data_IF_669051805101
#
_entry.id   IF_669051805101
#
_cell.length_a   1.000
_cell.length_b   1.000
_cell.length_c   1.000
_cell.angle_alpha   90.00
_cell.angle_beta   90.00
_cell.angle_gamma   90.00
#
_symmetry.space_group_name_H-M   'P 1'
#
loop_
_entity.id
_entity.type
_entity.pdbx_description
1 polymer ?
#
# COMPACT_ATOMS: atom_id res chain seq x y z
N UNK A 1 6.18 21.46 -2.67
CA UNK A 1 6.65 20.66 -1.94
C UNK A 1 5.51 20.03 -1.08
N UNK A 2 5.35 18.93 -0.79
CA UNK A 2 4.51 18.26 -0.02
C UNK A 2 4.23 17.41 1.59
N UNK A 3 5.53 17.07 1.77
CA UNK A 3 6.14 16.94 3.29
C UNK A 3 7.71 15.92 2.81
N UNK A 4 8.52 15.95 3.89
CA UNK A 4 9.23 15.58 4.32
C UNK A 4 9.07 13.96 4.88
N UNK A 5 9.31 12.86 4.07
CA UNK A 5 9.18 11.62 4.54
C UNK A 5 10.16 10.82 5.20
N UNK A 6 10.38 10.67 6.52
CA UNK A 6 11.46 10.47 7.51
C UNK A 6 11.83 8.82 6.87
N UNK A 7 10.91 8.16 6.11
CA UNK A 7 10.73 6.40 6.23
C UNK A 7 11.69 6.64 5.14
N UNK A 8 11.33 7.48 4.24
CA UNK A 8 12.03 7.62 2.31
C UNK A 8 13.39 8.42 2.77
N UNK A 9 13.60 8.68 3.66
CA UNK A 9 14.96 10.28 4.01
C UNK A 9 14.77 10.98 3.25
N UNK A 10 13.16 11.28 2.77
CA UNK A 10 13.59 11.92 0.64
C UNK A 10 12.49 12.81 0.97
N UNK A 11 12.84 13.76 0.61
CA UNK A 11 11.14 14.92 0.36
C UNK A 11 10.27 14.47 -0.62
N UNK A 12 8.84 14.19 -0.37
CA UNK A 12 7.84 14.06 -1.47
C UNK A 12 7.48 15.04 -1.86
N UNK A 13 8.02 15.60 -3.21
CA UNK A 13 7.08 16.73 -4.15
C UNK A 13 7.02 16.30 -5.73
N UNK A 14 7.35 17.37 -6.25
CA UNK A 14 5.97 17.07 -7.85
C UNK A 14 6.80 16.03 -8.48
N UNK A 15 7.88 15.87 -8.42
CA UNK A 15 8.99 15.06 -9.04
C UNK A 15 8.61 13.40 -8.70
N UNK A 16 8.64 13.49 -7.22
CA UNK A 16 8.62 12.06 -6.73
C UNK A 16 7.10 11.22 -5.59
N UNK A 17 6.26 12.59 -6.03
CA UNK A 17 4.86 12.16 -5.57
C UNK A 17 4.14 11.01 -6.08
N UNK A 18 4.69 10.77 -7.58
CA UNK A 18 3.67 9.78 -8.50
C UNK A 18 4.55 8.18 -7.17
N UNK A 19 6.25 7.99 -7.74
CA UNK A 19 6.82 7.26 -6.64
C UNK A 19 6.54 6.69 -5.13
N UNK A 20 5.83 7.94 -4.45
CA UNK A 20 5.79 7.76 -2.93
C UNK A 20 4.20 7.17 -2.75
N UNK A 21 3.28 7.77 -3.81
CA UNK A 21 1.87 7.31 -3.87
C UNK A 21 1.91 5.64 -4.22
N UNK A 22 2.54 5.06 -5.34
CA UNK A 22 2.83 3.76 -5.59
C UNK A 22 3.71 2.63 -4.75
N UNK A 23 4.77 3.44 -4.12
CA UNK A 23 5.57 2.86 -2.64
C UNK A 23 3.78 2.29 -1.68
N UNK A 24 3.03 3.17 -1.53
CA UNK A 24 2.18 3.02 -0.25
C UNK A 24 0.90 2.26 -0.80
N UNK A 25 0.90 2.41 -2.41
CA UNK A 25 0.08 1.26 -3.00
C UNK A 25 0.26 -0.46 -2.93
N UNK A 26 1.68 -0.41 -2.88
CA UNK A 26 2.83 -1.88 -3.48
C UNK A 26 2.80 -2.09 -2.03
N UNK A 27 3.34 -1.78 -1.36
CA UNK A 27 3.52 -1.62 0.27
C UNK A 27 2.10 -2.42 1.51
N UNK A 28 1.15 -1.67 0.90
CA UNK A 28 -0.08 -1.98 1.66
C UNK A 28 -0.54 -3.47 0.73
N UNK A 29 -0.38 -3.74 -0.50
CA UNK A 29 -1.00 -4.67 -0.74
C UNK A 29 0.33 -5.71 -0.88
N UNK A 30 1.61 -6.40 -0.44
CA UNK A 30 2.26 -6.45 -0.59
C UNK A 30 2.21 -7.11 1.14
N UNK A 31 2.10 -6.17 2.13
CA UNK A 31 1.98 -6.53 3.79
C UNK A 31 0.62 -7.48 3.63
N UNK A 32 -0.25 -7.16 3.00
CA UNK A 32 -1.88 -7.78 2.88
C UNK A 32 -1.61 -9.40 2.45
N UNK A 33 -0.79 -9.84 1.39
CA UNK A 33 -0.30 -10.92 0.66
C UNK A 33 0.80 -11.55 1.73
N UNK A 34 1.54 -10.60 2.68
CA UNK A 34 2.45 -11.63 3.49
C UNK A 34 1.41 -12.02 4.67
N UNK A 35 0.60 -10.98 4.92
CA UNK A 35 -0.60 -11.55 6.40
C UNK A 35 -1.69 -12.72 5.83
N UNK A 36 -1.83 -12.88 4.52
CA UNK A 36 -2.86 -13.67 4.10
C UNK A 36 -1.95 -14.74 3.73
N UNK A 37 -0.86 -15.15 3.15
CA UNK A 37 -0.07 -16.01 2.88
C UNK A 37 0.34 -16.54 4.16
N UNK A 38 0.79 -16.39 5.10
CA UNK A 38 1.01 -16.54 6.34
C UNK A 38 0.08 -17.13 7.38
N UNK A 39 -1.24 -17.14 7.20
CA UNK A 39 -2.36 -17.72 7.92
C UNK A 39 -2.42 -18.91 8.06
N UNK A 40 -2.32 -19.93 6.91
CA UNK A 40 -2.18 -21.20 7.05
C UNK A 40 -0.60 -21.82 7.60
N UNK A 41 0.61 -21.35 7.60
CA UNK A 41 1.29 -21.84 8.31
C UNK A 41 1.50 -21.40 10.19
N UNK A 42 0.38 -20.60 10.07
CA UNK A 42 0.07 -20.27 11.39
C UNK A 42 -0.82 -20.79 12.11
N UNK A 43 -1.94 -21.37 11.23
CA UNK A 43 -2.91 -22.30 11.71
C UNK A 43 -2.28 -23.69 12.25
N UNK A 44 -1.46 -24.24 11.20
CA UNK A 44 -0.48 -25.57 11.36
C UNK A 44 0.60 -25.47 12.68
N UNK A 45 0.84 -24.76 12.47
CA UNK A 45 2.38 -24.04 13.87
C UNK A 45 1.40 -24.05 15.50
N UNK A 46 0.32 -23.52 14.96
CA UNK A 46 -0.61 -23.86 16.52
C UNK A 46 -1.58 -25.15 16.53
N UNK A 47 -1.38 -25.82 15.98
CA UNK A 47 -2.35 -27.09 15.90
C UNK A 47 -1.26 -28.12 16.22
N UNK A 48 0.03 -27.78 15.91
CA UNK A 48 1.48 -29.04 15.62
C UNK A 48 2.34 -28.51 16.99
N UNK A 49 2.08 -27.44 17.22
CA UNK A 49 3.25 -27.16 17.97
C UNK A 49 2.84 -26.54 19.22
N UNK A 50 1.72 -26.08 19.58
CA UNK A 50 1.15 -25.28 20.83
C UNK A 50 1.57 -23.81 20.72
N UNK A 51 2.01 -23.24 21.84
CA UNK A 51 2.32 -22.24 22.52
C UNK A 51 4.27 -22.48 22.07
N UNK A 52 5.20 -22.60 21.27
CA UNK A 52 5.74 -22.42 20.95
C UNK A 52 6.48 -21.27 20.02
N UNK A 53 7.74 -20.84 20.04
CA UNK A 53 8.59 -19.80 19.55
C UNK A 53 8.25 -19.57 17.88
N UNK A 54 8.04 -20.47 17.13
CA UNK A 54 7.62 -20.86 15.98
C UNK A 54 6.19 -20.23 15.90
N UNK A 55 5.68 -20.70 16.52
CA UNK A 55 3.57 -20.34 16.75
C UNK A 55 3.46 -18.90 16.60
N UNK A 56 4.26 -18.23 17.90
CA UNK A 56 4.33 -16.85 18.25
C UNK A 56 4.85 -16.39 17.18
N UNK A 57 6.06 -16.45 16.72
CA UNK A 57 6.88 -15.38 15.33
C UNK A 57 5.69 -15.51 14.09
N UNK A 58 5.50 -16.69 13.57
CA UNK A 58 4.50 -16.46 12.62
C UNK A 58 2.99 -15.81 12.64
N UNK A 59 2.52 -15.84 13.86
CA UNK A 59 1.51 -15.15 14.58
C UNK A 59 2.09 -13.87 14.19
N UNK A 60 2.73 -13.46 14.90
CA UNK A 60 3.47 -11.82 14.68
C UNK A 60 3.43 -11.21 13.36
N UNK A 61 4.04 -11.93 12.40
CA UNK A 61 3.67 -12.00 10.82
C UNK A 61 2.27 -11.65 10.65
N UNK A 62 1.69 -12.17 10.46
CA UNK A 62 0.15 -12.10 10.45
C UNK A 62 -0.24 -10.62 10.82
N UNK A 63 -0.01 -10.62 12.14
CA UNK A 63 -0.75 -9.57 13.09
C UNK A 63 0.10 -8.43 12.38
N UNK A 64 1.03 -8.18 12.31
CA UNK A 64 2.19 -7.14 11.68
C UNK A 64 1.77 -6.60 10.69
N UNK A 65 1.56 -7.59 9.73
CA UNK A 65 1.53 -7.41 8.32
C UNK A 65 0.10 -6.94 8.22
N UNK A 66 -1.10 -7.57 8.60
CA UNK A 66 -2.42 -7.20 8.94
C UNK A 66 -2.43 -5.82 9.31
N UNK A 67 -1.32 -5.00 10.49
CA UNK A 67 -1.60 -3.60 10.74
C UNK A 67 -1.33 -2.86 10.18
N UNK A 68 -0.28 -3.23 9.20
CA UNK A 68 0.72 -2.78 8.30
C UNK A 68 0.10 -2.18 6.81
N UNK A 69 -0.73 -3.03 6.66
CA UNK A 69 -1.90 -3.20 5.12
C UNK A 69 -2.81 -2.17 5.57
N UNK A 70 -3.56 -2.35 6.58
CA UNK A 70 -4.86 -1.26 6.91
C UNK A 70 -4.27 0.17 7.24
N UNK A 71 -3.02 0.42 8.03
CA UNK A 71 -2.34 1.44 7.93
C UNK A 71 -2.08 2.71 7.33
N UNK A 72 -1.02 1.65 6.06
CA UNK A 72 -0.23 2.11 4.87
C UNK A 72 -1.48 2.18 3.90
N UNK A 73 -3.04 1.50 3.84
CA UNK A 73 -3.71 1.10 2.83
C UNK A 73 -4.96 2.39 2.93
N UNK A 74 -5.00 2.70 4.17
CA UNK A 74 -5.79 4.22 5.26
C UNK A 74 -4.81 5.82 4.68
N UNK A 75 -3.74 5.40 5.40
CA UNK A 75 -2.77 6.70 4.64
C UNK A 75 -2.59 7.07 3.02
N UNK A 76 -2.96 5.80 2.01
CA UNK A 76 -2.90 5.73 0.93
C UNK A 76 -4.22 6.54 0.55
N UNK A 77 -5.51 6.07 0.96
CA UNK A 77 -6.87 6.94 0.95
C UNK A 77 -6.62 7.97 1.02
N UNK A 78 -6.07 8.58 2.01
CA UNK A 78 -6.23 10.16 2.47
C UNK A 78 -5.08 10.40 1.17
N UNK A 79 -4.00 10.02 1.02
CA UNK A 79 -3.55 11.04 -0.03
C UNK A 79 -4.12 11.11 -1.46
N UNK A 80 -4.36 9.83 -2.12
CA UNK A 80 -5.33 10.14 -3.26
C UNK A 80 -6.56 10.89 -2.68
N UNK A 81 -7.39 11.28 -1.71
CA UNK A 81 -8.27 12.29 -1.47
C UNK A 81 -7.33 13.37 -1.57
N UNK A 82 -6.44 13.76 -1.57
CA UNK A 82 -5.35 15.22 -1.61
C UNK A 82 -5.39 15.42 -3.44
N UNK A 83 -4.63 14.30 -3.62
CA UNK A 83 -4.42 14.10 -5.40
C UNK A 83 -5.76 14.48 -6.26
N UNK A 84 -6.65 13.84 -5.41
CA UNK A 84 -8.06 14.23 -6.11
C UNK A 84 -8.69 15.59 -5.96
N UNK A 85 -7.53 16.49 -5.31
CA UNK A 85 -8.58 18.12 -4.91
C UNK A 85 -7.46 18.27 -5.86
N UNK A 86 -6.09 18.21 -5.77
CA UNK A 86 -5.18 18.69 -6.42
C UNK A 86 -4.80 19.87 -5.42
N UNK A 87 -4.58 18.99 -3.89
CA UNK A 87 -4.16 19.64 -3.11
C UNK A 87 -3.05 18.75 -2.52
N UNK A 88 -1.82 19.65 -1.79
CA UNK A 88 -0.75 18.92 -1.39
C UNK A 88 -1.50 19.38 0.30
N UNK A 89 -0.40 18.11 1.04
CA UNK A 89 -0.28 17.91 3.05
C UNK A 89 -0.43 19.50 3.14
N UNK A 90 0.58 20.31 2.66
CA UNK A 90 0.82 21.68 3.34
C UNK A 90 -0.29 22.21 2.86
N UNK A 91 -0.92 22.18 1.83
CA UNK A 91 -1.51 23.41 1.45
C UNK A 91 -3.01 23.18 2.45
N UNK A 92 -3.60 21.57 2.51
CA UNK A 92 -4.82 21.30 3.61
C UNK A 92 -4.49 21.60 5.16
N UNK A 93 -3.10 21.90 5.34
CA UNK A 93 -2.80 22.32 6.55
C UNK A 93 -2.64 23.88 6.62
N UNK A 94 -2.45 24.40 5.49
CA UNK A 94 -1.97 25.85 5.67
C UNK A 94 -2.40 26.61 4.24
N UNK A 95 -3.66 27.31 4.01
CA UNK A 95 -4.41 26.91 2.78
C UNK A 95 -3.08 28.38 2.17
N UNK A 96 -3.01 28.39 0.66
CA UNK A 96 -2.80 29.39 0.25
C UNK A 96 -3.19 30.56 -0.11
N UNK A 97 -2.24 31.34 0.14
CA UNK A 97 -3.12 32.69 0.25
C UNK A 97 -3.07 33.38 -1.62
N UNK A 98 -4.31 33.06 -2.51
CA UNK A 98 -4.04 33.89 -3.29
C UNK A 98 -4.60 35.53 -3.64
N UNK A 99 -4.74 36.17 -4.62
CA UNK A 99 -5.11 37.44 -4.82
C UNK A 99 -6.27 37.43 -5.08
N UNK A 100 -7.35 36.55 -5.51
CA UNK A 100 -8.24 36.71 -5.45
C UNK A 100 -9.20 35.46 -4.46
N UNK A 101 -9.59 35.65 -3.44
CA UNK A 101 -9.99 34.74 -2.44
C UNK A 101 -10.85 33.07 -3.33
N UNK A 102 -11.26 33.56 -4.09
CA UNK A 102 -12.27 32.41 -4.94
C UNK A 102 -11.27 31.21 -5.83
N UNK A 103 -9.87 31.72 -5.90
CA UNK A 103 -9.21 30.86 -7.01
C UNK A 103 -8.39 29.59 -5.96
N UNK A 104 -8.23 28.70 -6.73
CA UNK A 104 -7.53 27.31 -6.52
C UNK A 104 -7.38 26.35 -7.31
N UNK A 105 -5.97 25.95 -7.12
CA UNK A 105 -5.72 24.91 -8.25
C UNK A 105 -6.39 23.59 -8.71
N UNK A 106 -7.68 23.32 -7.70
CA UNK A 106 -8.50 22.89 -8.24
C UNK A 106 -9.07 22.77 -9.56
N UNK A 107 -8.66 22.05 -10.87
CA UNK A 107 -8.98 22.23 -12.25
C UNK A 107 -10.57 21.91 -12.39
N UNK A 108 -11.31 20.89 -11.17
CA UNK A 108 -12.17 20.45 -11.70
C UNK A 108 -12.48 18.57 -11.91
N UNK A 109 -13.22 18.39 -11.76
CA UNK A 109 -12.90 16.37 -12.45
C UNK A 109 -12.79 15.88 -13.54
N UNK A 110 -13.10 17.07 -15.07
CA UNK A 110 -12.74 16.60 -16.18
C UNK A 110 -11.36 16.47 -16.57
N UNK A 111 -10.82 17.95 -16.28
CA UNK A 111 -9.30 18.37 -16.39
C UNK A 111 -8.64 17.39 -15.37
N UNK A 112 -9.02 16.60 -14.18
CA UNK A 112 -8.14 15.79 -13.44
C UNK A 112 -8.01 14.27 -14.18
N UNK A 113 -9.29 13.99 -14.73
CA UNK A 113 -8.69 12.90 -15.30
C UNK A 113 -8.13 12.34 -16.59
N UNK A 114 -7.70 13.92 -17.07
CA UNK A 114 -7.07 13.83 -18.29
C UNK A 114 -5.32 14.15 -17.95
N UNK A 115 -5.56 14.22 -16.45
CA UNK A 115 -3.94 14.23 -15.91
C UNK A 115 -3.34 13.33 -16.00
N UNK A 116 -2.35 13.25 -16.52
CA UNK A 116 -1.01 12.06 -16.67
C UNK A 116 -0.93 11.32 -15.28
N UNK A 117 -0.56 11.80 -14.11
CA UNK A 117 -0.48 11.23 -12.88
C UNK A 117 -1.92 10.12 -12.18
N UNK A 118 -2.87 10.54 -12.53
CA UNK A 118 -4.35 9.49 -11.97
C UNK A 118 -4.31 8.65 -13.10
N UNK A 119 -4.15 8.76 -14.82
CA UNK A 119 -4.41 7.43 -15.84
C UNK A 119 -3.06 6.69 -15.20
N UNK A 120 -1.95 7.28 -15.29
CA UNK A 120 -0.90 6.17 -14.80
C UNK A 120 -1.12 5.28 -13.44
N UNK A 121 -1.08 6.07 -12.22
CA UNK A 121 -1.21 5.54 -11.34
C UNK A 121 -2.50 4.38 -11.14
N UNK A 122 -3.44 4.37 -11.99
CA UNK A 122 -4.88 3.70 -11.41
C UNK A 122 -4.24 2.44 -13.22
N UNK A 123 -3.35 3.15 -13.88
CA UNK A 123 -3.36 2.04 -15.02
C UNK A 123 -1.87 0.82 -14.55
N UNK A 124 -0.91 1.27 -13.83
CA UNK A 124 0.03 0.65 -12.95
C UNK A 124 -0.32 0.08 -11.98
N UNK A 125 -1.59 0.26 -10.82
CA UNK A 125 -2.32 -0.20 -9.62
C UNK A 125 -2.84 -1.78 -10.85
N UNK A 126 -3.52 -1.49 -11.51
CA UNK A 126 -4.40 -2.74 -12.35
C UNK A 126 -3.29 -3.70 -12.73
N UNK A 127 -2.01 -3.32 -13.43
CA UNK A 127 -1.34 -4.18 -13.87
C UNK A 127 -0.92 -5.44 -12.89
N UNK A 128 -0.22 -4.73 -11.60
CA UNK A 128 -0.33 -4.97 -9.92
C UNK A 128 -0.95 -6.38 -9.57
N UNK A 129 -2.04 -5.55 -9.67
CA UNK A 129 -3.00 -6.38 -8.87
C UNK A 129 -3.66 -8.11 -9.94
N UNK A 130 -3.30 -7.39 -11.21
CA UNK A 130 -3.17 -8.83 -11.83
C UNK A 130 -2.35 -9.75 -12.10
N UNK A 131 -1.01 -9.47 -11.56
CA UNK A 131 0.15 -10.28 -11.84
C UNK A 131 0.36 -10.98 -10.40
N UNK A 132 0.03 -10.18 -9.12
CA UNK A 132 -0.49 -10.78 -7.96
C UNK A 132 -1.69 -12.39 -7.79
N UNK A 133 -2.74 -11.42 -8.69
CA UNK A 133 -3.52 -12.28 -8.62
C UNK A 133 -3.34 -13.53 -9.56
N UNK A 134 -2.77 -13.81 -10.27
CA UNK A 134 -1.89 -14.80 -11.08
C UNK A 134 -0.88 -15.74 -10.35
N UNK A 135 0.09 -14.90 -9.61
CA UNK A 135 0.28 -15.70 -8.63
C UNK A 135 -0.24 -16.74 -7.52
N UNK A 136 -1.10 -15.57 -6.81
CA UNK A 136 -2.19 -16.86 -5.71
C UNK A 136 -2.81 -17.95 -6.52
N UNK A 137 -3.30 -17.51 -8.40
CA UNK A 137 -3.84 -18.84 -8.57
C UNK A 137 -3.25 -19.71 -9.02
N UNK A 138 -1.77 -19.72 -9.12
CA UNK A 138 -1.21 -20.07 -9.55
C UNK A 138 -1.31 -22.00 -8.13
N UNK A 139 -1.89 -22.53 -8.21
CA UNK A 139 -2.49 -23.84 -7.35
C UNK A 139 -0.79 -24.70 -6.90
N UNK A 140 0.56 -24.05 -7.52
CA UNK A 140 1.93 -24.60 -7.11
C UNK A 140 2.04 -24.02 -5.66
N UNK A 141 1.92 -23.10 -5.44
CA UNK A 141 2.28 -22.29 -4.34
C UNK A 141 2.25 -23.16 -2.95
N UNK A 142 0.62 -23.58 -2.70
CA UNK A 142 0.34 -24.62 -1.41
C UNK A 142 0.78 -25.83 -1.40
N UNK A 143 1.18 -26.43 -2.87
CA UNK A 143 2.11 -27.37 -2.77
C UNK A 143 3.70 -27.38 -2.25
N UNK A 144 4.06 -26.33 -2.89
CA UNK A 144 5.69 -25.74 -2.21
C UNK A 144 5.73 -25.56 -0.76
N UNK A 145 5.03 -25.05 -0.29
CA UNK A 145 4.63 -24.97 0.60
C UNK A 145 4.79 -26.02 2.06
N UNK A 146 3.69 -26.80 1.46
CA UNK A 146 3.54 -28.30 2.61
C UNK A 146 4.76 -29.01 1.84
N UNK A 147 5.42 -29.18 0.85
CA UNK A 147 6.83 -29.82 0.40
C UNK A 147 7.91 -29.12 1.37
N UNK A 148 7.91 -28.26 1.56
CA UNK A 148 9.37 -27.17 2.33
C UNK A 148 8.54 -27.63 3.87
N UNK A 149 7.24 -27.61 4.52
CA UNK A 149 7.23 -27.93 6.31
C UNK A 149 7.42 -29.28 6.49
N UNK A 150 7.06 -30.77 5.64
CA UNK A 150 7.25 -31.69 5.72
C UNK A 150 8.86 -32.28 5.29
N UNK A 151 9.57 -31.45 5.48
CA UNK A 151 10.65 -31.87 4.85
C UNK A 151 12.16 -32.08 6.14
N UNK A 152 11.63 -31.65 7.17
CA UNK A 152 12.32 -31.60 8.23
C UNK A 152 11.49 -32.52 9.58
#
# INVERSE_FOLDING_TARGET
MDHHCPWFNNCVSFSTHKSFLLTLAYGSVLAAFTALTALIPAASAWLSLGLSFTALNVSCVVAGGAYLSIAVAAFMCVQLGYLYRNVTTLENMRPTLFREQTDSFDLGRKKKRSSGLYRTFVSCSFFTTCVLCRITFNRNFSKLAYLYICQE
#
